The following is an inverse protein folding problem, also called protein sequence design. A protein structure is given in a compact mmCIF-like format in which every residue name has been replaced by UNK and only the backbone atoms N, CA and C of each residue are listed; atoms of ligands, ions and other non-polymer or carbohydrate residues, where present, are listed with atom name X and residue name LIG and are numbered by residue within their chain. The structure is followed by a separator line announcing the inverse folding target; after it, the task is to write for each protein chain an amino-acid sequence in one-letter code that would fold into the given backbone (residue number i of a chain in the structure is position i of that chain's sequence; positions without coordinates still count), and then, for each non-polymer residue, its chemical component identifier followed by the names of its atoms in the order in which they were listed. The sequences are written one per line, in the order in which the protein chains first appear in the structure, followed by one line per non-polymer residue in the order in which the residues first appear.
data_IF_396737726323
#
_entry.id   IF_396737726323
#
_cell.length_a   1.000
_cell.length_b   1.000
_cell.length_c   1.000
_cell.angle_alpha   90.00
_cell.angle_beta   90.00
_cell.angle_gamma   90.00
#
_symmetry.space_group_name_H-M   'P 1'
#
loop_
_entity.id
_entity.type
_entity.pdbx_description
1 polymer ?
#
# COMPACT_ATOMS: atom_id res chain seq x y z
N UNK A 1 53.42 4.63 19.93
CA UNK A 1 51.80 4.52 20.20
C UNK A 1 51.30 4.40 21.64
N UNK A 2 50.23 4.82 22.23
CA UNK A 2 49.89 6.02 21.69
C UNK A 2 48.68 6.22 22.80
N UNK A 3 49.28 6.95 24.33
CA UNK A 3 48.32 6.93 25.21
C UNK A 3 47.00 7.90 25.18
N UNK A 4 46.34 8.03 25.35
CA UNK A 4 45.00 8.43 25.81
C UNK A 4 44.75 9.68 25.92
N UNK A 5 44.27 10.70 25.22
CA UNK A 5 44.23 12.43 25.77
C UNK A 5 42.82 12.60 26.17
N UNK A 6 42.94 13.29 28.03
CA UNK A 6 42.16 14.51 28.08
C UNK A 6 41.30 14.16 28.59
N UNK A 7 40.48 13.71 29.69
CA UNK A 7 39.64 14.94 30.71
C UNK A 7 40.26 16.21 30.46
N UNK A 8 39.48 17.29 30.21
CA UNK A 8 38.83 18.44 30.55
C UNK A 8 36.97 18.74 30.35
N UNK A 9 36.99 18.90 31.69
CA UNK A 9 35.65 18.86 32.13
C UNK A 9 35.12 20.39 32.14
N UNK A 10 35.11 21.38 30.59
CA UNK A 10 34.79 22.54 30.80
C UNK A 10 33.47 22.78 31.23
N UNK A 11 33.29 23.69 32.73
CA UNK A 11 31.93 24.44 33.06
C UNK A 11 30.90 24.32 32.12
N UNK A 12 29.60 24.04 32.67
CA UNK A 12 28.23 24.16 32.09
C UNK A 12 28.35 25.28 32.98
N UNK A 13 28.16 26.11 32.12
CA UNK A 13 27.27 27.69 32.21
C UNK A 13 26.28 27.62 32.10
N UNK A 14 25.38 27.05 33.47
CA UNK A 14 23.85 26.95 33.61
C UNK A 14 22.84 28.42 34.05
N UNK A 15 23.24 28.86 32.50
CA UNK A 15 22.85 30.76 32.71
C UNK A 15 21.05 30.68 33.47
N UNK A 16 21.03 31.34 34.62
CA UNK A 16 20.40 31.64 34.92
C UNK A 16 18.63 31.88 34.38
N UNK A 17 18.12 30.53 35.09
CA UNK A 17 16.53 30.22 35.05
C UNK A 17 16.02 31.54 36.09
N UNK A 18 15.47 32.24 35.79
CA UNK A 18 14.82 33.66 37.01
C UNK A 18 13.18 32.80 37.08
N UNK A 19 13.06 33.01 38.54
CA UNK A 19 12.49 32.18 38.95
C UNK A 19 10.62 32.94 38.76
N UNK A 20 10.67 33.89 38.33
CA UNK A 20 10.25 34.82 38.04
C UNK A 20 8.82 34.54 36.53
N UNK A 21 9.47 33.56 36.04
CA UNK A 21 8.90 33.40 34.39
C UNK A 21 7.59 32.23 34.48
N UNK A 22 6.82 33.40 34.59
CA UNK A 22 5.40 32.33 34.56
C UNK A 22 5.20 31.91 33.41
N UNK A 23 5.13 30.70 33.25
CA UNK A 23 4.98 29.74 31.86
C UNK A 23 3.97 29.25 32.22
N UNK A 24 2.58 30.65 31.32
CA UNK A 24 1.75 30.02 30.65
C UNK A 24 1.82 28.75 29.83
N UNK A 25 1.42 28.18 30.67
CA UNK A 25 0.83 26.66 29.39
C UNK A 25 -0.02 26.91 28.40
N UNK A 26 0.28 27.08 26.92
CA UNK A 26 -0.80 27.51 26.14
C UNK A 26 -1.93 26.17 26.64
N UNK A 27 -3.17 26.36 27.06
CA UNK A 27 -4.33 25.77 27.25
C UNK A 27 -4.49 24.67 25.67
N UNK A 28 -4.68 23.49 26.22
CA UNK A 28 -4.88 22.35 24.91
C UNK A 28 -5.98 22.63 24.35
N UNK A 29 -5.38 23.43 23.16
CA UNK A 29 -6.70 23.46 22.26
C UNK A 29 -6.93 22.67 21.36
N UNK A 30 -7.66 21.52 21.45
CA UNK A 30 -7.57 20.22 20.45
C UNK A 30 -8.42 20.90 18.92
N UNK A 31 -7.52 21.03 18.62
CA UNK A 31 -8.43 21.11 16.95
C UNK A 31 -9.09 20.47 16.46
N UNK A 32 -10.27 21.14 15.48
CA UNK A 32 -11.66 20.40 15.26
C UNK A 32 -11.49 19.54 14.29
N UNK A 33 -10.45 18.83 13.82
CA UNK A 33 -9.45 17.80 12.89
C UNK A 33 -9.09 16.81 14.19
N UNK A 34 -9.51 16.82 15.03
CA UNK A 34 -9.29 15.67 16.16
C UNK A 34 -10.18 15.10 17.12
N UNK A 35 -11.57 16.02 16.32
CA UNK A 35 -13.26 15.25 16.86
C UNK A 35 -13.49 14.22 15.95
N UNK A 36 -13.97 13.05 16.87
CA UNK A 36 -14.19 12.06 16.41
C UNK A 36 -15.08 11.72 15.16
N UNK A 37 -14.81 11.21 14.74
CA UNK A 37 -15.60 11.31 13.30
C UNK A 37 -17.06 10.45 13.61
N UNK A 38 -18.01 11.20 13.30
CA UNK A 38 -19.62 11.04 13.54
C UNK A 38 -19.58 9.74 11.82
N UNK A 39 -19.67 8.87 12.42
CA UNK A 39 -20.08 7.66 11.74
C UNK A 39 -21.63 7.49 11.21
N UNK A 40 -22.15 7.83 10.20
CA UNK A 40 -23.58 7.55 10.03
C UNK A 40 -24.16 6.38 10.58
N UNK A 41 -25.23 6.12 11.47
CA UNK A 41 -26.39 4.92 11.76
C UNK A 41 -26.04 4.00 11.31
N UNK A 42 -25.70 2.78 11.54
CA UNK A 42 -25.90 1.33 10.69
C UNK A 42 -27.17 1.22 9.73
N UNK A 43 -27.67 1.53 8.72
CA UNK A 43 -28.92 1.40 8.56
C UNK A 43 -29.48 0.01 9.16
N UNK A 44 -30.91 0.60 9.49
CA UNK A 44 -31.58 -0.37 10.49
C UNK A 44 -32.39 -1.79 9.83
N UNK A 45 -31.49 -2.82 9.45
CA UNK A 45 -32.49 -4.24 8.79
C UNK A 45 -32.31 -4.19 7.79
N UNK A 46 -32.35 -5.44 7.15
CA UNK A 46 -33.35 -5.54 5.85
C UNK A 46 -34.28 -5.06 5.49
N UNK A 47 -34.72 -3.92 4.58
CA UNK A 47 -36.02 -4.00 4.36
C UNK A 47 -36.38 -4.80 3.55
N UNK A 48 -38.09 -5.08 3.89
CA UNK A 48 -38.67 -6.56 3.23
C UNK A 48 -38.62 -6.75 1.56
N UNK A 49 -38.48 -5.35 1.00
CA UNK A 49 -38.00 -5.36 -0.20
C UNK A 49 -36.88 -5.98 -1.00
N UNK A 50 -35.74 -5.66 0.26
CA UNK A 50 -34.33 -5.99 0.20
C UNK A 50 -34.35 -7.99 -0.06
N UNK A 51 -34.83 -8.31 1.28
CA UNK A 51 -35.50 -9.48 1.42
C UNK A 51 -35.76 -10.42 0.15
N UNK A 52 -36.86 -10.00 -0.22
CA UNK A 52 -37.66 -10.39 -1.54
C UNK A 52 -36.76 -10.59 -2.92
N UNK A 53 -36.06 -9.41 -2.75
CA UNK A 53 -34.85 -9.62 -4.29
C UNK A 53 -33.47 -10.26 -3.45
N UNK A 54 -33.30 -10.49 -2.58
CA UNK A 54 -31.92 -11.40 -2.11
C UNK A 54 -32.68 -12.78 -2.19
N UNK A 55 -33.54 -12.86 -2.03
CA UNK A 55 -34.39 -14.57 -2.00
C UNK A 55 -34.65 -14.45 -3.32
N UNK A 56 -35.10 -13.82 -4.35
CA UNK A 56 -35.06 -14.05 -5.82
C UNK A 56 -33.40 -14.30 -6.40
N UNK A 57 -32.45 -13.87 -5.38
CA UNK A 57 -31.25 -13.73 -6.25
C UNK A 57 -30.67 -15.67 -5.84
N UNK A 58 -31.02 -16.12 -4.40
CA UNK A 58 -30.94 -17.15 -3.91
C UNK A 58 -31.47 -18.11 -4.97
N UNK A 59 -32.75 -17.75 -5.64
CA UNK A 59 -33.26 -18.57 -6.68
C UNK A 59 -32.70 -19.14 -7.68
N UNK A 60 -32.18 -17.70 -8.45
CA UNK A 60 -31.36 -18.22 -9.51
C UNK A 60 -30.73 -19.14 -10.08
N UNK A 61 -30.43 -20.01 -10.68
CA UNK A 61 -29.63 -20.91 -10.67
C UNK A 61 -28.45 -19.86 -10.83
N UNK A 62 -27.51 -20.41 -10.17
CA UNK A 62 -25.84 -19.44 -10.80
C UNK A 62 -25.65 -20.76 -10.95
N UNK A 63 -25.69 -20.62 -12.77
CA UNK A 63 -24.73 -20.93 -13.51
C UNK A 63 -23.38 -20.64 -13.21
N UNK A 64 -22.57 -21.56 -12.66
CA UNK A 64 -21.31 -21.65 -12.21
C UNK A 64 -20.32 -20.34 -12.87
N UNK A 65 -20.40 -19.57 -12.85
CA UNK A 65 -19.60 -18.37 -13.43
C UNK A 65 -18.78 -18.76 -14.12
N UNK A 66 -18.46 -19.08 -15.42
CA UNK A 66 -17.98 -19.94 -15.86
C UNK A 66 -16.58 -19.43 -15.90
N UNK A 67 -15.82 -20.39 -14.99
CA UNK A 67 -14.66 -20.53 -14.46
C UNK A 67 -13.94 -19.87 -15.84
N UNK A 68 -13.87 -18.67 -16.42
CA UNK A 68 -13.57 -18.83 -17.98
C UNK A 68 -12.35 -19.45 -18.42
N UNK A 69 -12.54 -20.66 -19.14
CA UNK A 69 -11.56 -21.38 -19.42
C UNK A 69 -10.55 -20.16 -20.25
N UNK A 70 -9.88 -19.25 -19.30
CA UNK A 70 -8.75 -18.95 -19.58
C UNK A 70 -7.78 -19.91 -19.51
N UNK A 71 -8.11 -20.43 -21.16
CA UNK A 71 -6.84 -21.66 -21.63
C UNK A 71 -5.47 -21.36 -20.81
N UNK A 72 -5.41 -22.31 -19.85
CA UNK A 72 -3.78 -22.09 -19.79
C UNK A 72 -3.11 -22.86 -20.87
N UNK A 73 -3.27 -22.15 -21.75
CA UNK A 73 -2.29 -21.37 -22.83
C UNK A 73 -0.90 -20.82 -21.84
N UNK A 74 -0.04 -21.71 -21.44
CA UNK A 74 0.84 -21.20 -21.10
C UNK A 74 1.61 -20.96 -21.79
N UNK A 75 0.99 -19.55 -22.89
CA UNK A 75 1.39 -18.59 -23.14
C UNK A 75 3.27 -18.20 -22.35
N UNK A 76 4.09 -19.32 -22.72
CA UNK A 76 5.43 -18.66 -22.41
C UNK A 76 5.85 -17.23 -22.36
N UNK A 77 5.39 -16.95 -21.17
CA UNK A 77 5.80 -15.69 -20.62
C UNK A 77 7.29 -14.85 -20.96
N UNK A 78 7.68 -14.73 -21.88
CA UNK A 78 8.65 -14.72 -22.38
C UNK A 78 8.91 -13.35 -22.77
N UNK A 79 7.91 -12.85 -23.07
CA UNK A 79 7.75 -10.82 -23.59
C UNK A 79 6.57 -10.13 -22.82
N UNK A 80 7.08 -9.20 -22.30
CA UNK A 80 5.71 -8.40 -22.04
C UNK A 80 4.45 -7.96 -22.35
N UNK A 81 4.66 -8.50 -23.87
CA UNK A 81 3.10 -7.92 -23.95
C UNK A 81 2.56 -8.84 -24.17
N UNK A 82 2.89 -10.31 -24.29
CA UNK A 82 1.89 -11.49 -24.12
C UNK A 82 1.44 -11.50 -22.55
N UNK A 83 2.17 -10.38 -20.94
CA UNK A 83 1.67 -10.51 -19.98
C UNK A 83 0.07 -10.03 -20.13
N UNK A 84 -0.53 -10.61 -19.26
CA UNK A 84 -2.36 -9.45 -19.07
C UNK A 84 -2.37 -8.35 -18.87
N UNK A 85 -2.90 -7.76 -18.80
CA UNK A 85 -2.63 -6.27 -19.20
C UNK A 85 -3.12 -5.70 -17.58
N UNK A 86 -3.97 -6.40 -16.89
CA UNK A 86 -4.22 -6.29 -15.80
C UNK A 86 -2.46 -6.51 -15.00
N UNK A 87 -1.98 -7.25 -14.82
CA UNK A 87 -0.80 -8.08 -14.61
C UNK A 87 0.49 -7.19 -14.69
N UNK A 88 0.26 -6.46 -15.82
CA UNK A 88 1.45 -5.36 -15.91
C UNK A 88 0.73 -3.88 -15.28
N UNK A 89 -0.15 -3.37 -15.27
CA UNK A 89 -0.29 -2.45 -14.68
C UNK A 89 -0.35 -2.68 -13.02
N UNK A 90 -0.36 -3.67 -12.63
CA UNK A 90 0.15 -3.82 -11.22
C UNK A 90 1.56 -4.54 -11.44
N UNK A 91 2.17 -4.93 -12.22
CA UNK A 91 3.55 -4.77 -11.51
C UNK A 91 4.16 -3.67 -12.42
N UNK A 92 3.69 -2.99 -12.72
CA UNK A 92 4.12 -1.28 -13.25
C UNK A 92 3.75 -0.03 -12.00
N UNK A 93 2.34 -0.48 -11.47
CA UNK A 93 2.47 -0.32 -10.00
C UNK A 93 3.59 -0.35 -8.75
N UNK A 94 3.84 -1.30 -8.76
CA UNK A 94 4.29 -1.81 -7.64
C UNK A 94 6.07 -1.58 -7.61
N UNK A 95 6.51 -1.62 -9.35
CA UNK A 95 7.74 -0.71 -9.53
C UNK A 95 8.14 0.68 -9.48
N UNK A 96 6.66 1.32 -8.98
CA UNK A 96 6.29 3.07 -9.03
C UNK A 96 6.30 3.73 -10.27
N UNK A 97 6.41 3.01 -11.42
CA UNK A 97 6.44 3.50 -12.78
C UNK A 97 5.00 4.03 -13.28
N UNK A 98 5.36 4.70 -14.37
CA UNK A 98 4.05 5.50 -15.13
C UNK A 98 3.19 4.38 -16.09
N UNK A 99 1.85 4.86 -15.78
CA UNK A 99 0.93 4.03 -16.65
C UNK A 99 1.72 4.09 -17.83
N UNK A 100 1.74 4.48 -18.81
CA UNK A 100 2.55 4.67 -20.22
C UNK A 100 3.33 3.08 -20.47
N UNK A 101 4.12 2.69 -19.66
CA UNK A 101 5.38 1.59 -19.78
C UNK A 101 3.96 0.20 -19.89
N UNK A 102 3.19 0.47 -19.17
CA UNK A 102 2.17 -0.73 -19.30
C UNK A 102 2.14 -1.10 -21.17
N UNK A 103 1.70 0.32 -21.67
CA UNK A 103 1.64 -0.37 -23.71
C UNK A 103 2.71 0.18 -23.89
N UNK A 104 3.60 0.21 -23.37
CA UNK A 104 5.27 0.04 -24.20
C UNK A 104 5.35 -1.40 -24.78
N UNK A 105 6.14 -1.48 -26.01
CA UNK A 105 6.70 -2.80 -26.22
C UNK A 105 8.11 -3.21 -25.36
N UNK A 106 7.87 -4.78 -25.24
CA UNK A 106 10.09 -4.80 -24.51
C UNK A 106 10.92 -4.23 -24.99
N UNK A 107 11.10 -3.69 -26.21
CA UNK A 107 12.20 -2.91 -27.07
C UNK A 107 12.40 -1.31 -26.76
N UNK A 108 10.64 -0.93 -26.51
CA UNK A 108 11.01 0.23 -26.10
C UNK A 108 11.01 0.76 -24.67
N UNK A 109 11.38 -0.09 -23.78
CA UNK A 109 11.30 0.04 -22.49
C UNK A 109 12.65 0.23 -21.88
N UNK A 110 13.42 1.54 -21.89
CA UNK A 110 14.37 1.50 -21.37
C UNK A 110 15.39 0.54 -20.15
N UNK A 111 16.37 0.37 -20.10
CA UNK A 111 17.05 -0.43 -18.90
C UNK A 111 16.76 -0.30 -18.16
N UNK A 112 16.54 0.90 -17.17
CA UNK A 112 16.00 1.67 -15.96
C UNK A 112 14.57 0.90 -15.43
N UNK A 113 13.89 0.97 -16.69
CA UNK A 113 12.60 0.55 -16.26
C UNK A 113 12.56 -0.83 -16.39
N UNK A 114 13.23 -2.09 -17.17
CA UNK A 114 13.73 -3.55 -17.23
C UNK A 114 13.95 -3.65 -15.65
N UNK A 115 14.94 -3.05 -15.13
CA UNK A 115 15.50 -3.51 -14.45
C UNK A 115 14.36 -2.90 -12.81
N UNK A 116 13.55 -2.34 -12.96
CA UNK A 116 12.76 -1.81 -11.88
C UNK A 116 11.49 -2.50 -12.14
N UNK A 117 10.86 -2.89 -13.02
CA UNK A 117 10.04 -4.16 -13.32
C UNK A 117 10.30 -5.57 -12.86
N UNK A 118 12.10 -5.94 -13.32
CA UNK A 118 12.22 -7.35 -12.60
C UNK A 118 12.58 -7.31 -10.91
N UNK A 119 12.69 -6.08 -10.36
CA UNK A 119 12.88 -6.23 -8.90
C UNK A 119 11.17 -6.40 -8.51
N UNK A 120 10.72 -5.48 -8.65
CA UNK A 120 9.19 -5.64 -9.01
C UNK A 120 8.81 -6.73 -8.68
N UNK A 121 9.08 -7.78 -9.68
CA UNK A 121 8.56 -9.06 -10.09
C UNK A 121 9.15 -9.98 -8.99
N UNK A 122 10.84 -9.74 -8.12
CA UNK A 122 11.10 -10.43 -7.97
C UNK A 122 10.84 -10.37 -5.88
N UNK A 123 9.99 -8.99 -5.91
CA UNK A 123 9.77 -8.56 -4.34
C UNK A 123 8.32 -9.16 -4.06
N UNK A 124 7.62 -8.91 -5.71
CA UNK A 124 5.82 -10.08 -5.61
C UNK A 124 6.36 -11.07 -5.43
N UNK A 125 7.13 -11.93 -6.06
CA UNK A 125 7.64 -13.49 -5.59
C UNK A 125 8.02 -13.93 -4.04
N UNK A 126 8.68 -13.16 -3.48
CA UNK A 126 9.32 -12.97 -2.19
C UNK A 126 7.79 -13.18 -1.02
N UNK A 127 6.84 -11.51 -1.27
CA UNK A 127 5.89 -12.33 -1.16
C UNK A 127 4.94 -12.92 -0.94
N UNK A 128 4.20 -13.21 -1.95
CA UNK A 128 3.82 -14.82 -2.15
C UNK A 128 4.04 -16.02 -1.96
N UNK A 129 5.59 -16.25 -1.81
CA UNK A 129 6.32 -17.21 -1.28
C UNK A 129 6.01 -17.52 0.36
N UNK A 130 5.99 -16.23 1.14
CA UNK A 130 5.70 -16.16 2.54
C UNK A 130 4.29 -16.42 3.05
N UNK A 131 3.30 -15.87 2.19
CA UNK A 131 2.06 -16.32 2.35
C UNK A 131 1.49 -17.57 1.89
N UNK A 132 2.41 -18.45 1.53
CA UNK A 132 2.29 -19.79 1.00
C UNK A 132 3.12 -20.99 2.21
N UNK A 133 3.86 -20.13 2.56
CA UNK A 133 4.74 -21.07 3.65
C UNK A 133 3.88 -20.87 5.48
N UNK A 134 2.81 -20.63 5.49
CA UNK A 134 1.75 -20.42 6.29
C UNK A 134 0.36 -21.13 6.84
#
# INVERSE_FOLDING_TARGET
MGARPDTDLGDRDSGDHDATEVISRPVDIRHMSHAPANLPAAPTGKTPIGEKYLESLRQRPTAPVAARSVRRDLVSLTCWKDTPQLYRKMIARVAGLSGDVVEKRDRDLTETEKAMLRSAIADMRQCFQGLVSL
#
